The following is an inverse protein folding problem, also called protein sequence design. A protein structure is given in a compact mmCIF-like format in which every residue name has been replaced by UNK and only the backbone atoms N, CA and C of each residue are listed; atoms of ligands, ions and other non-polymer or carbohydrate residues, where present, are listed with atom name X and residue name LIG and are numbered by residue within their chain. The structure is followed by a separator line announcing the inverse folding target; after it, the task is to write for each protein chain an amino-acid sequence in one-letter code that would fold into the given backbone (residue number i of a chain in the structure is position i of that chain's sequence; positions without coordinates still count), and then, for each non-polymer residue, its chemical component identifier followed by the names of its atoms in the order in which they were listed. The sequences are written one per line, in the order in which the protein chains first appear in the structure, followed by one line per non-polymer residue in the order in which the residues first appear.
data_IF_486536515940
#
_entry.id   IF_486536515940
#
_cell.length_a   1.000
_cell.length_b   1.000
_cell.length_c   1.000
_cell.angle_alpha   90.00
_cell.angle_beta   90.00
_cell.angle_gamma   90.00
#
_symmetry.space_group_name_H-M   'P 1'
#
loop_
_entity.id
_entity.type
_entity.pdbx_description
1 polymer ?
#
# COMPACT_ATOMS: atom_id res chain seq x y z
N UNK A 1 42.52 -1.83 3.58
CA UNK A 1 41.94 -0.67 3.01
C UNK A 1 40.75 -0.69 2.40
N UNK A 2 39.45 -1.39 2.57
CA UNK A 2 38.05 -2.01 2.07
C UNK A 2 37.03 -0.67 1.54
N UNK A 3 37.26 -0.15 0.49
CA UNK A 3 36.41 0.73 -0.03
C UNK A 3 34.69 0.55 -0.50
N UNK A 4 34.07 0.77 1.04
CA UNK A 4 32.98 1.20 1.13
C UNK A 4 32.44 1.81 0.42
N UNK A 5 31.76 1.31 -1.18
CA UNK A 5 31.07 1.96 -2.40
C UNK A 5 29.60 2.16 -2.20
N UNK A 6 29.53 3.40 -1.71
CA UNK A 6 28.39 4.54 -1.35
C UNK A 6 27.71 4.69 -2.32
N UNK A 7 27.36 3.25 -3.68
CA UNK A 7 26.54 4.14 -4.92
C UNK A 7 24.83 3.87 -4.83
N UNK A 8 24.39 3.23 -3.40
CA UNK A 8 22.87 2.71 -3.21
C UNK A 8 22.50 4.10 -1.77
N UNK A 9 23.52 5.23 -1.77
CA UNK A 9 22.44 5.75 -0.08
C UNK A 9 22.24 7.16 -1.13
N UNK A 10 21.00 6.78 -1.69
CA UNK A 10 19.94 8.16 -1.97
C UNK A 10 19.28 8.46 -0.43
N UNK A 11 19.25 9.65 -0.26
CA UNK A 11 18.62 10.05 1.23
C UNK A 11 17.30 10.12 0.22
N UNK A 12 16.26 8.76 0.43
CA UNK A 12 15.23 8.66 0.19
C UNK A 12 13.90 8.95 1.08
N UNK A 13 13.30 9.67 1.66
CA UNK A 13 12.69 10.17 2.59
C UNK A 13 12.35 8.85 3.20
N UNK A 14 11.89 8.81 4.99
CA UNK A 14 11.65 7.28 5.20
C UNK A 14 9.98 6.80 4.96
N UNK A 15 9.38 7.65 4.28
CA UNK A 15 8.20 6.60 3.31
C UNK A 15 8.66 6.04 2.33
N UNK A 16 9.54 6.60 1.48
CA UNK A 16 9.76 5.94 0.01
C UNK A 16 10.41 4.63 0.62
N UNK A 17 11.36 4.94 1.85
CA UNK A 17 11.93 3.36 1.83
C UNK A 17 10.97 2.70 2.99
N UNK A 18 10.00 3.09 3.02
CA UNK A 18 8.98 2.17 3.97
C UNK A 18 7.96 1.38 2.98
N UNK A 19 8.14 2.29 1.88
CA UNK A 19 7.39 1.66 0.43
C UNK A 19 7.89 0.87 0.08
N UNK A 20 8.91 0.64 0.03
CA UNK A 20 10.14 -0.15 -0.93
C UNK A 20 10.65 -1.47 -0.13
N UNK A 21 10.37 -1.99 1.14
CA UNK A 21 10.56 -2.99 1.60
C UNK A 21 9.80 -4.04 1.14
N UNK A 22 10.35 -5.19 0.81
CA UNK A 22 10.01 -6.53 0.01
C UNK A 22 9.27 -7.32 0.73
N UNK A 23 8.55 -7.13 1.95
CA UNK A 23 7.78 -7.17 2.80
C UNK A 23 6.81 -6.71 2.63
N UNK A 24 6.75 -5.51 2.32
CA UNK A 24 5.14 -4.68 1.81
C UNK A 24 4.47 -5.15 0.41
N UNK A 25 2.86 -5.50 0.62
CA UNK A 25 2.12 -6.17 -0.22
C UNK A 25 2.02 -5.05 -1.74
N UNK A 26 2.84 -5.62 -2.51
CA UNK A 26 2.39 -5.04 -3.67
C UNK A 26 1.69 -4.93 -4.48
N UNK A 27 0.55 -4.34 -4.91
CA UNK A 27 -0.45 -4.76 -6.00
C UNK A 27 -0.57 -4.00 -7.03
N UNK A 28 -0.52 -4.81 -8.16
CA UNK A 28 -0.62 -4.43 -9.30
C UNK A 28 -2.11 -4.30 -9.95
N UNK A 29 -2.21 -2.53 -10.27
CA UNK A 29 -3.81 -2.75 -11.25
C UNK A 29 -3.48 -1.40 -12.11
N UNK A 30 -4.06 -1.43 -12.83
CA UNK A 30 -4.36 -0.33 -14.54
C UNK A 30 -2.63 -0.23 -14.70
N UNK A 31 -1.93 -0.86 -14.73
CA UNK A 31 -0.74 -0.80 -15.32
C UNK A 31 0.41 -0.14 -14.58
N UNK A 32 -0.04 0.28 -12.87
CA UNK A 32 0.65 0.97 -12.21
C UNK A 32 0.94 -0.49 -10.45
N UNK A 33 2.16 -0.53 -10.62
CA UNK A 33 2.42 -1.23 -9.18
C UNK A 33 2.61 -0.53 -7.73
N UNK A 34 2.13 -0.75 -6.63
CA UNK A 34 2.00 0.07 -5.46
C UNK A 34 1.35 -0.85 -4.47
N UNK A 35 1.72 -0.05 -3.24
CA UNK A 35 1.64 -0.59 -2.22
C UNK A 35 0.35 -0.37 -1.57
N UNK A 36 -0.28 -1.36 -0.93
CA UNK A 36 -1.74 -0.92 -0.39
C UNK A 36 -1.56 0.24 0.13
N UNK A 37 -0.72 1.37 0.78
CA UNK A 37 -0.98 2.32 1.46
C UNK A 37 -1.22 3.11 0.14
N UNK A 38 -0.50 3.11 -0.46
CA UNK A 38 -0.83 4.28 -1.96
C UNK A 38 -1.73 4.03 -2.46
N UNK A 39 -2.57 2.59 -2.61
CA UNK A 39 -3.89 2.76 -2.93
C UNK A 39 -5.01 2.70 -2.19
N UNK A 40 -5.02 2.71 -0.79
CA UNK A 40 -5.76 3.89 -0.17
C UNK A 40 -5.49 5.02 0.02
N UNK A 41 -4.50 5.34 -0.39
CA UNK A 41 -4.44 7.70 -0.40
C UNK A 41 -5.16 7.35 -1.53
N UNK A 42 -4.82 6.88 -2.58
CA UNK A 42 -6.22 7.26 -4.26
C UNK A 42 -6.97 6.72 -4.19
N UNK A 43 -7.61 5.67 -3.44
CA UNK A 43 -9.41 5.25 -3.75
C UNK A 43 -9.94 5.77 -2.30
N UNK A 44 -9.80 6.50 -1.74
CA UNK A 44 -10.24 6.49 -0.56
C UNK A 44 -11.35 5.07 0.39
N UNK A 45 -10.33 4.09 0.20
CA UNK A 45 -10.59 3.07 1.32
C UNK A 45 -9.44 3.26 2.26
N UNK A 46 -10.78 2.65 3.59
CA UNK A 46 -9.49 2.65 4.85
C UNK A 46 -8.75 1.44 4.26
N UNK A 47 -7.40 1.69 4.96
CA UNK A 47 -6.47 0.36 4.73
C UNK A 47 -6.46 -0.64 5.35
N UNK A 48 -7.57 -0.88 6.60
CA UNK A 48 -7.91 -2.02 7.04
C UNK A 48 -8.98 -2.99 6.22
N UNK A 49 -9.71 -2.32 5.73
CA UNK A 49 -11.08 -2.40 4.70
C UNK A 49 -10.18 -3.10 3.60
N UNK A 50 -9.32 -2.27 3.15
CA UNK A 50 -8.47 -3.08 1.22
C UNK A 50 -7.77 -4.13 1.83
N UNK A 51 -6.81 -4.15 3.24
CA UNK A 51 -6.27 -5.66 3.60
C UNK A 51 -7.11 -6.26 3.88
N UNK A 52 -8.10 -6.23 4.17
CA UNK A 52 -9.14 -7.35 4.74
C UNK A 52 -9.77 -7.94 3.64
N UNK A 53 -9.38 -7.45 2.58
CA UNK A 53 -10.71 -7.60 1.50
C UNK A 53 -9.23 -8.46 0.54
N UNK A 54 -7.54 -8.15 0.81
CA UNK A 54 -6.74 -8.96 0.26
C UNK A 54 -6.76 -10.22 0.67
N UNK A 55 -6.07 -10.08 2.04
CA UNK A 55 -5.78 -11.17 2.99
C UNK A 55 -6.51 -12.40 3.46
N UNK A 56 -7.67 -11.69 3.83
CA UNK A 56 -9.01 -12.40 4.30
C UNK A 56 -9.94 -12.64 3.42
N UNK A 57 -10.18 -11.85 2.40
CA UNK A 57 -11.58 -12.55 1.40
C UNK A 57 -10.93 -12.83 0.56
N UNK A 58 -9.47 -12.87 -0.11
CA UNK A 58 -8.74 -13.19 -1.30
C UNK A 58 -9.26 -12.40 -2.51
N UNK A 59 -9.83 -11.34 -2.18
CA UNK A 59 -10.10 -10.46 -3.35
C UNK A 59 -8.55 -10.08 -4.15
N UNK A 60 -9.20 -9.99 -5.59
CA UNK A 60 -8.06 -9.21 -6.35
C UNK A 60 -8.09 -7.86 -6.21
N UNK A 61 -7.23 -6.90 -6.58
CA UNK A 61 -6.90 -5.42 -6.22
C UNK A 61 -8.13 -5.20 -7.36
N UNK A 62 -8.49 -5.41 -8.36
CA UNK A 62 -9.52 -4.75 -9.37
C UNK A 62 -10.53 -4.62 -8.22
N UNK A 63 -11.43 -5.96 -7.91
CA UNK A 63 -12.32 -6.13 -7.40
C UNK A 63 -12.40 -5.03 -5.30
N UNK A 64 -11.52 -4.91 -5.16
CA UNK A 64 -11.08 -4.83 -3.40
C UNK A 64 -11.33 -2.85 -4.14
N UNK A 65 -10.81 -2.20 -4.99
CA UNK A 65 -10.60 -1.21 -5.34
C UNK A 65 -12.21 -0.52 -5.64
N UNK A 66 -12.94 -1.67 -6.89
CA UNK A 66 -14.19 -1.22 -7.61
C UNK A 66 -15.32 -1.20 -6.68
N UNK A 67 -15.19 -2.06 -5.56
CA UNK A 67 -16.09 -2.64 -4.50
C UNK A 67 -16.76 -1.23 -3.73
N UNK A 68 -17.90 -0.36 -3.40
CA UNK A 68 -17.65 0.81 -2.65
C UNK A 68 -17.26 -0.03 -1.31
N UNK A 69 -17.13 0.55 -0.06
CA UNK A 69 -16.76 0.60 1.03
C UNK A 69 -18.07 1.07 1.46
N UNK A 70 -18.88 0.79 2.90
CA UNK A 70 -19.82 1.27 3.25
C UNK A 70 -19.26 1.94 4.30
N UNK A 71 -19.43 3.54 3.75
CA UNK A 71 -18.65 4.05 4.98
C UNK A 71 -19.65 4.02 6.32
N UNK A 72 -18.18 3.79 7.11
CA UNK A 72 -18.74 2.97 8.78
C UNK A 72 -18.65 5.28 9.24
N UNK A 73 -20.71 5.14 9.74
CA UNK A 73 -20.32 6.30 10.68
C UNK A 73 -20.03 6.73 11.77
N UNK A 74 -18.49 7.46 11.47
CA UNK A 74 -17.91 7.46 13.14
C UNK A 74 -19.27 8.06 14.46
N UNK A 75 -18.75 7.09 15.23
CA UNK A 75 -20.27 7.22 16.42
C UNK A 75 -18.82 8.35 17.38
N UNK A 76 -19.27 9.61 17.01
CA UNK A 76 -18.93 10.71 17.86
C UNK A 76 -19.03 9.84 19.15
N UNK A 77 -17.71 10.24 20.15
CA UNK A 77 -17.65 9.66 21.32
C UNK A 77 -17.52 11.21 22.13
#
# INVERSE_FOLDING_TARGET
DGNYCKSNCRWTTPKINNRNRRNNHLETYSGKTQCLSAWTEESEINPSTFRHRIDRLGWPIEKALTTPVRKYKKRNK
#
